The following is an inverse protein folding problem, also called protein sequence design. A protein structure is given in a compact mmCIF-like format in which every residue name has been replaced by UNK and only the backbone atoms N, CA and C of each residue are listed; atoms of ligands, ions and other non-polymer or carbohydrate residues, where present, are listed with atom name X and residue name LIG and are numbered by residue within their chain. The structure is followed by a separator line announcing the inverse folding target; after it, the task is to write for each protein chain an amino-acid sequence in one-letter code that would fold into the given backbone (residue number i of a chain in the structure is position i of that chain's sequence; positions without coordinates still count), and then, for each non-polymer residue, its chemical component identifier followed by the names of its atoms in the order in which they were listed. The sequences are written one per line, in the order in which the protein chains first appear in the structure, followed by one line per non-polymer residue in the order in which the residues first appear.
data_IF_969436223799
#
_entry.id   IF_969436223799
#
_cell.length_a   1.000
_cell.length_b   1.000
_cell.length_c   1.000
_cell.angle_alpha   90.00
_cell.angle_beta   90.00
_cell.angle_gamma   90.00
#
_symmetry.space_group_name_H-M   'P 1'
#
loop_
_entity.id
_entity.type
_entity.pdbx_description
1 polymer ?
#
# COMPACT_ATOMS: atom_id res chain seq x y z
N UNK A 1 -9.78 -4.23 11.06
CA UNK A 1 -10.90 -4.36 10.74
C UNK A 1 -12.19 -4.37 9.93
N UNK A 2 -12.41 -2.91 9.88
CA UNK A 2 -13.26 -2.07 8.34
C UNK A 2 -13.36 -2.83 7.86
N UNK A 3 -12.02 -3.08 7.00
CA UNK A 3 -12.00 -4.52 5.62
C UNK A 3 -12.40 -5.38 5.52
N UNK A 4 -12.32 -5.77 6.29
CA UNK A 4 -12.75 -7.20 6.99
C UNK A 4 -14.23 -6.93 6.98
N UNK A 5 -15.27 -6.44 7.84
CA UNK A 5 -16.07 -6.38 7.99
C UNK A 5 -17.30 -5.90 6.78
N UNK A 6 -16.47 -4.74 6.01
CA UNK A 6 -17.21 -4.17 4.50
C UNK A 6 -16.85 -4.65 3.46
N UNK A 7 -15.79 -4.84 3.36
CA UNK A 7 -15.60 -5.46 2.13
C UNK A 7 -14.67 -6.90 1.77
N UNK A 8 -15.07 -7.98 2.90
CA UNK A 8 -14.80 -9.41 2.75
C UNK A 8 -15.79 -9.92 2.40
N UNK A 9 -15.75 -10.60 1.25
CA UNK A 9 -16.58 -11.47 0.38
C UNK A 9 -16.63 -12.78 0.63
N UNK A 10 -17.69 -13.85 0.68
CA UNK A 10 -18.20 -15.25 0.88
C UNK A 10 -17.16 -16.36 0.47
N UNK A 11 -17.35 -15.67 -1.03
CA UNK A 11 -16.67 -16.90 -1.93
C UNK A 11 -15.58 -16.20 -2.87
N UNK A 12 -15.02 -14.85 -2.72
CA UNK A 12 -13.98 -14.20 -3.15
C UNK A 12 -13.07 -14.13 -2.49
N UNK A 13 -11.68 -14.46 -2.49
CA UNK A 13 -10.54 -13.82 -1.88
C UNK A 13 -9.83 -12.51 -1.93
N UNK A 14 -10.12 -11.82 -1.72
CA UNK A 14 -10.24 -10.24 -2.13
C UNK A 14 -9.20 -9.52 -1.18
N UNK A 15 -8.05 -9.40 -1.50
CA UNK A 15 -6.77 -7.67 -1.14
C UNK A 15 -7.32 -6.34 -1.02
N UNK A 16 -7.12 -5.24 -0.24
CA UNK A 16 -7.44 -4.69 0.12
C UNK A 16 -6.03 -3.42 -0.18
N UNK A 17 -5.86 -3.24 -1.07
CA UNK A 17 -4.26 -2.40 -1.08
C UNK A 17 -4.85 -1.27 -0.84
N UNK A 18 -4.24 -0.37 0.08
CA UNK A 18 -4.01 0.89 -0.21
C UNK A 18 -2.55 1.76 -0.36
N UNK A 19 -2.36 2.73 -0.79
CA UNK A 19 -0.98 3.13 -1.45
C UNK A 19 -1.17 4.71 -1.30
N UNK A 20 -0.63 4.79 0.08
CA UNK A 20 -0.54 6.18 0.55
C UNK A 20 1.09 6.41 0.53
N UNK A 21 1.44 7.31 1.12
CA UNK A 21 3.17 7.25 1.30
C UNK A 21 3.92 6.05 1.53
N UNK A 22 3.50 5.22 2.41
CA UNK A 22 3.27 3.99 2.61
C UNK A 22 2.24 2.89 2.00
N UNK A 23 2.59 1.96 1.15
CA UNK A 23 1.96 0.96 0.97
C UNK A 23 1.49 -0.20 1.82
N UNK A 24 -0.16 -0.69 2.02
CA UNK A 24 -0.01 -1.77 3.16
C UNK A 24 -1.78 -2.88 2.27
N UNK A 25 -1.33 -3.80 2.53
CA UNK A 25 -2.21 -4.70 1.84
C UNK A 25 -3.12 -5.08 3.69
N UNK A 26 -4.36 -5.06 3.23
CA UNK A 26 -5.32 -6.36 4.36
C UNK A 26 -5.79 -6.96 2.62
N UNK A 27 -5.26 -8.51 3.53
CA UNK A 27 -5.30 -9.94 2.90
C UNK A 27 -7.07 -10.26 3.48
N UNK A 28 -7.80 -10.49 2.89
CA UNK A 28 -9.40 -11.27 3.60
C UNK A 28 -9.59 -12.13 2.86
N UNK A 29 -8.67 -13.13 2.69
CA UNK A 29 -9.15 -15.00 1.81
C UNK A 29 -10.57 -15.80 2.57
N UNK A 30 -11.02 -16.36 1.90
CA UNK A 30 -12.14 -17.43 2.10
C UNK A 30 -12.04 -18.11 3.22
N UNK A 31 -12.88 -17.86 4.56
CA UNK A 31 -12.93 -18.81 5.61
C UNK A 31 -11.39 -18.63 6.81
N UNK A 32 -11.00 -17.89 6.27
CA UNK A 32 -9.07 -17.92 6.97
C UNK A 32 -9.16 -16.52 7.84
N UNK A 33 -8.66 -16.28 8.82
CA UNK A 33 -8.15 -15.45 9.22
C UNK A 33 -7.81 -13.86 8.56
N UNK A 34 -8.08 -12.56 8.69
CA UNK A 34 -7.53 -11.44 7.79
C UNK A 34 -6.39 -11.18 8.53
N UNK A 35 -5.17 -10.91 7.50
CA UNK A 35 -3.61 -10.41 7.43
C UNK A 35 -4.05 -9.37 7.19
N UNK A 36 -2.87 -8.38 7.32
CA UNK A 36 -2.69 -7.04 7.45
C UNK A 36 -1.19 -6.13 7.51
N UNK A 37 -0.57 -5.78 6.68
CA UNK A 37 0.83 -5.58 7.05
C UNK A 37 1.13 -4.47 5.83
N UNK A 38 2.51 -3.92 6.01
CA UNK A 38 2.88 -2.67 5.17
C UNK A 38 3.64 -3.94 4.48
N UNK A 39 3.40 -3.41 3.01
CA UNK A 39 4.66 -4.15 2.05
C UNK A 39 5.73 -3.25 1.90
N UNK A 40 6.20 -1.81 1.73
CA UNK A 40 7.11 -1.03 1.59
C UNK A 40 6.70 0.34 1.17
N UNK A 41 7.39 0.80 0.11
CA UNK A 41 7.18 2.54 0.22
C UNK A 41 6.14 2.40 -1.08
N UNK A 42 4.87 3.50 -0.67
CA UNK A 42 3.76 3.76 -1.34
C UNK A 42 4.60 5.06 -2.22
N UNK A 43 3.99 5.64 -2.11
CA UNK A 43 3.98 7.42 -2.94
C UNK A 43 5.47 8.22 -2.49
N UNK A 44 5.23 7.70 -1.07
CA UNK A 44 6.54 8.56 -0.70
C UNK A 44 8.24 8.75 -1.04
N UNK A 45 8.67 8.32 -1.67
CA UNK A 45 9.99 8.40 -2.50
C UNK A 45 9.75 9.13 -3.63
N UNK A 46 8.69 8.29 -4.82
CA UNK A 46 8.53 8.98 -5.66
C UNK A 46 8.03 10.48 -5.73
N UNK A 47 6.84 11.07 -4.29
CA UNK A 47 6.51 12.02 -4.70
C UNK A 47 8.07 13.29 -3.76
N UNK A 48 8.61 12.49 -2.86
CA UNK A 48 9.69 13.18 -2.01
C UNK A 48 11.08 13.33 -3.18
N UNK A 49 10.90 12.33 -4.21
CA UNK A 49 12.39 12.61 -5.73
C UNK A 49 11.65 13.57 -6.50
N UNK A 50 10.32 13.64 -6.92
CA UNK A 50 9.93 14.81 -7.65
C UNK A 50 9.87 15.92 -7.35
N UNK A 51 9.81 16.20 -6.18
CA UNK A 51 9.73 17.47 -5.01
C UNK A 51 11.14 18.07 -5.02
N UNK A 52 11.99 17.01 -4.77
CA UNK A 52 13.79 17.63 -4.90
C UNK A 52 13.75 18.21 -6.18
N UNK A 53 13.24 17.38 -7.06
CA UNK A 53 13.93 17.74 -8.58
C UNK A 53 13.32 18.35 -9.75
N UNK A 54 11.86 18.26 -9.49
CA UNK A 54 10.87 19.67 -9.78
C UNK A 54 9.89 20.39 -9.68
N UNK A 55 10.19 20.61 -7.83
CA UNK A 55 9.71 21.80 -7.14
C UNK A 55 7.64 20.94 -7.38
N UNK A 56 7.41 19.66 -7.37
CA UNK A 56 5.92 19.47 -7.46
C UNK A 56 5.61 18.22 -6.55
N UNK A 57 4.47 18.39 -5.82
CA UNK A 57 3.87 17.77 -4.75
C UNK A 57 4.01 15.97 -5.24
N UNK A 58 3.47 15.65 -6.26
CA UNK A 58 3.82 14.65 -6.98
C UNK A 58 3.46 14.52 -8.48
N UNK A 59 4.10 13.07 -8.61
CA UNK A 59 4.49 12.75 -10.12
C UNK A 59 2.96 12.40 -11.13
N UNK A 60 1.86 13.31 -11.41
CA UNK A 60 0.73 13.20 -11.67
C UNK A 60 0.50 12.11 -12.87
N UNK A 61 -0.43 10.76 -12.87
CA UNK A 61 -0.21 10.15 -13.51
C UNK A 61 1.09 9.30 -13.68
N UNK A 62 2.17 9.22 -12.97
CA UNK A 62 3.49 8.85 -13.51
C UNK A 62 3.77 9.18 -14.61
N UNK A 63 3.88 10.69 -15.13
CA UNK A 63 4.12 11.23 -16.40
C UNK A 63 5.59 11.09 -16.76
N UNK A 64 6.18 11.43 -15.37
CA UNK A 64 7.59 12.17 -15.26
C UNK A 64 8.29 10.73 -14.94
N UNK A 65 8.17 9.32 -14.32
CA UNK A 65 8.26 7.89 -14.44
C UNK A 65 8.26 7.32 -16.25
N UNK A 66 7.69 7.72 -16.37
CA UNK A 66 7.37 7.06 -17.92
C UNK A 66 8.05 7.83 -18.65
N UNK A 67 8.86 9.24 -18.79
CA UNK A 67 9.94 9.95 -19.44
C UNK A 67 10.98 8.97 -19.17
N UNK A 68 11.56 8.58 -18.32
CA UNK A 68 12.87 7.30 -17.51
C UNK A 68 12.55 5.94 -18.15
N UNK A 69 13.90 5.41 -18.00
CA UNK A 69 13.88 4.11 -17.68
C UNK A 69 13.99 3.12 -16.99
N UNK A 70 13.63 2.37 -16.40
CA UNK A 70 13.28 1.28 -15.16
C UNK A 70 15.32 0.89 -15.24
N UNK A 71 16.13 1.31 -13.99
CA UNK A 71 17.48 0.72 -13.69
C UNK A 71 17.63 -0.16 -13.20
N UNK A 72 17.97 -1.53 -13.91
CA UNK A 72 17.96 -2.77 -13.28
C UNK A 72 18.16 -3.06 -12.27
N UNK A 73 19.58 -2.69 -12.34
CA UNK A 73 20.89 -2.51 -10.97
C UNK A 73 20.36 -1.87 -9.67
N UNK A 74 19.49 -0.65 -10.04
CA UNK A 74 19.29 0.13 -9.21
C UNK A 74 17.97 -0.55 -8.35
N UNK A 75 17.09 -1.08 -8.93
CA UNK A 75 15.94 -1.83 -9.00
C UNK A 75 16.52 -3.16 -7.40
N UNK A 76 17.12 -3.76 -8.18
CA UNK A 76 17.43 -5.22 -7.60
C UNK A 76 18.32 -4.73 -6.14
N UNK A 77 19.22 -3.75 -6.76
CA UNK A 77 20.23 -2.67 -5.29
C UNK A 77 18.93 -2.30 -3.77
N UNK A 78 17.77 -2.11 -4.46
CA UNK A 78 16.86 -1.08 -3.63
C UNK A 78 15.84 -2.39 -2.93
N UNK A 79 15.61 -3.39 -3.67
CA UNK A 79 15.04 -4.68 -3.15
C UNK A 79 15.39 -5.45 -2.78
N UNK A 80 16.86 -5.17 -2.38
CA UNK A 80 17.33 -6.02 -0.82
C UNK A 80 17.37 -5.14 0.28
N UNK A 81 16.73 -4.69 0.61
CA UNK A 81 16.20 -3.96 1.96
C UNK A 81 15.74 -4.98 2.64
N UNK A 82 16.05 -5.41 3.91
CA UNK A 82 15.46 -6.35 4.84
C UNK A 82 14.18 -6.64 5.07
N UNK A 83 13.58 -5.42 4.96
CA UNK A 83 12.23 -5.30 5.14
C UNK A 83 11.17 -5.58 4.22
N UNK A 84 11.65 -6.07 2.89
CA UNK A 84 11.04 -6.44 2.22
C UNK A 84 10.77 -8.30 2.63
N UNK A 85 11.69 -8.31 2.95
CA UNK A 85 11.66 -10.22 2.77
C UNK A 85 11.32 -10.55 4.44
N UNK A 86 10.79 -9.61 5.45
CA UNK A 86 10.54 -9.98 6.73
C UNK A 86 8.64 -10.67 6.68
N UNK A 87 8.58 -11.34 7.20
CA UNK A 87 7.06 -12.05 7.31
C UNK A 87 6.55 -11.02 7.89
N UNK A 88 5.05 -10.71 7.64
CA UNK A 88 4.37 -10.57 8.62
C UNK A 88 3.65 -10.75 10.12
N UNK A 89 3.22 -10.22 10.94
CA UNK A 89 2.92 -9.02 10.79
C UNK A 89 4.21 -8.00 10.85
N UNK A 90 4.22 -6.80 10.10
CA UNK A 90 5.59 -6.07 9.75
C UNK A 90 5.13 -4.60 9.49
N UNK A 91 5.39 -3.47 10.01
CA UNK A 91 4.88 -2.07 9.60
C UNK A 91 6.39 -1.44 8.92
N UNK A 92 6.45 -0.09 8.37
CA UNK A 92 7.02 0.44 8.39
C UNK A 92 7.01 2.14 7.83
N UNK A 93 8.16 3.28 8.11
CA UNK A 93 7.66 4.31 7.73
C UNK A 93 8.96 5.21 7.21
N UNK A 94 8.47 6.40 7.62
CA UNK A 94 9.66 7.53 6.88
C UNK A 94 10.94 7.34 7.47
N UNK A 95 11.14 6.63 8.81
CA UNK A 95 11.98 6.36 9.41
C UNK A 95 13.32 5.24 8.44
N UNK A 96 12.73 4.70 8.10
CA UNK A 96 13.27 4.09 7.02
C UNK A 96 13.42 4.24 5.44
N UNK A 97 12.67 4.31 4.82
CA UNK A 97 12.38 4.65 3.70
C UNK A 97 11.84 6.11 3.51
N UNK A 98 13.14 7.12 3.48
CA UNK A 98 13.37 8.55 3.14
C UNK A 98 14.26 8.29 1.79
N UNK A 99 14.34 9.93 1.69
CA UNK A 99 16.00 10.29 0.25
C UNK A 99 17.10 9.81 1.06
N UNK A 100 17.72 9.70 2.08
CA UNK A 100 18.71 9.33 2.54
C UNK A 100 19.15 7.90 2.12
N UNK A 101 18.11 7.07 2.51
CA UNK A 101 18.38 5.71 2.32
C UNK A 101 18.22 5.18 0.66
N UNK A 102 17.36 6.10 0.05
CA UNK A 102 17.70 6.35 -1.47
C UNK A 102 19.21 6.79 -1.71
N UNK A 103 19.75 7.90 -0.93
CA UNK A 103 20.71 8.13 -1.60
C UNK A 103 22.11 7.51 -1.56
N UNK A 104 21.99 6.64 -0.27
CA UNK A 104 23.06 5.81 -0.18
C UNK A 104 23.12 4.52 -1.28
N UNK A 105 22.26 5.00 -2.03
CA UNK A 105 21.96 3.05 -3.20
C UNK A 105 21.92 4.06 -4.57
N UNK A 106 22.34 4.77 -4.91
CA UNK A 106 22.42 5.97 -6.02
C UNK A 106 24.01 5.66 -6.19
N UNK A 107 24.29 5.46 -7.47
CA UNK A 107 25.92 5.84 -8.01
C UNK A 107 26.07 7.13 -8.52
N UNK A 108 25.22 7.71 -8.53
CA UNK A 108 25.41 9.35 -8.79
C UNK A 108 25.48 9.71 -10.42
N UNK A 109 25.28 8.53 -11.39
CA UNK A 109 25.72 8.66 -12.72
C UNK A 109 23.41 8.76 -13.40
N UNK A 110 22.79 8.68 -12.18
CA UNK A 110 21.19 7.89 -12.53
C UNK A 110 21.12 9.57 -13.31
N UNK A 111 20.26 9.02 -14.45
CA UNK A 111 19.33 10.39 -14.34
C UNK A 111 18.23 10.40 -13.51
N UNK A 112 17.63 11.55 -13.36
CA UNK A 112 16.41 11.86 -11.75
C UNK A 112 14.91 11.12 -12.77
N UNK A 113 14.83 11.46 -13.83
CA UNK A 113 13.77 10.66 -14.66
C UNK A 113 13.56 9.41 -14.80
N UNK A 114 15.04 8.49 -14.83
CA UNK A 114 14.81 7.13 -14.28
C UNK A 114 15.32 6.65 -13.46
N UNK A 115 15.50 7.69 -12.33
CA UNK A 115 15.52 6.93 -10.67
C UNK A 115 13.70 7.55 -10.47
N UNK A 116 13.33 8.20 -10.80
CA UNK A 116 11.45 8.25 -10.75
C UNK A 116 10.82 7.06 -11.51
N UNK A 117 11.50 6.29 -12.58
CA UNK A 117 10.74 5.61 -12.93
C UNK A 117 11.40 4.21 -12.55
N UNK A 118 12.06 3.66 -11.86
CA UNK A 118 12.46 3.00 -11.22
C UNK A 118 12.16 3.19 -9.45
N UNK A 119 11.69 4.30 -9.11
CA UNK A 119 11.13 3.78 -7.97
C UNK A 119 9.28 3.55 -7.84
N UNK A 120 8.93 3.95 -9.27
CA UNK A 120 7.80 3.39 -9.73
C UNK A 120 7.67 1.98 -9.59
N UNK A 121 8.58 1.37 -10.34
CA UNK A 121 9.06 -0.20 -10.31
C UNK A 121 8.79 -0.80 -9.02
N UNK A 122 9.75 -0.11 -8.02
CA UNK A 122 9.96 -0.54 -6.38
C UNK A 122 8.38 -0.67 -5.83
N UNK A 123 7.97 0.78 -6.04
CA UNK A 123 6.68 0.46 -5.50
C UNK A 123 5.81 -0.43 -6.02
N UNK A 124 5.51 -1.23 -7.54
CA UNK A 124 5.04 -1.73 -7.53
C UNK A 124 5.18 -3.22 -7.37
N UNK A 125 6.49 -3.41 -7.66
CA UNK A 125 7.25 -4.59 -7.90
C UNK A 125 7.56 -5.18 -5.93
N UNK A 126 7.19 -4.52 -4.81
CA UNK A 126 7.15 -5.03 -3.47
C UNK A 126 5.93 -4.98 -3.22
N UNK A 127 4.56 -4.62 -3.98
CA UNK A 127 3.44 -4.78 -3.48
C UNK A 127 3.01 -5.40 -4.06
N UNK A 128 3.38 -6.36 -5.45
CA UNK A 128 3.14 -7.60 -6.13
C UNK A 128 4.24 -9.01 -5.66
N UNK A 129 5.18 -8.52 -4.94
CA UNK A 129 5.81 -9.88 -4.35
C UNK A 129 5.38 -10.03 -2.91
N UNK A 130 4.76 -8.68 -2.31
CA UNK A 130 4.25 -9.19 -0.85
C UNK A 130 2.56 -10.01 -1.39
N UNK A 131 1.93 -9.59 -2.19
CA UNK A 131 0.69 -10.39 -2.40
C UNK A 131 0.99 -11.39 -2.63
N UNK A 132 1.94 -12.15 -3.99
CA UNK A 132 2.16 -13.40 -4.46
C UNK A 132 2.53 -13.96 -3.39
N UNK A 133 3.39 -13.91 -2.11
CA UNK A 133 3.98 -14.65 -0.71
C UNK A 133 3.29 -14.93 0.05
N UNK A 134 2.41 -13.38 0.58
CA UNK A 134 1.80 -13.64 1.85
C UNK A 134 0.17 -13.29 1.78
N UNK A 135 -0.72 -13.41 0.29
CA UNK A 135 -1.95 -13.09 0.21
C UNK A 135 -2.20 -14.30 -1.25
N UNK A 136 -1.40 -15.80 -1.02
CA UNK A 136 -1.89 -16.69 -1.56
C UNK A 136 -3.35 -17.17 -2.54
N UNK A 137 -3.70 -17.41 -3.33
CA UNK A 137 -4.83 -17.75 -3.80
C UNK A 137 -5.65 -16.32 -3.87
N UNK A 138 -5.26 -14.84 -3.93
CA UNK A 138 -5.89 -13.73 -3.91
C UNK A 138 -6.23 -13.25 -5.65
N UNK A 139 -7.83 -13.17 -5.74
CA UNK A 139 -8.31 -12.93 -6.70
C UNK A 139 -8.57 -11.62 -7.16
N UNK A 140 -9.26 -11.20 -6.47
CA UNK A 140 -9.57 -9.51 -6.71
C UNK A 140 -8.49 -8.96 -6.01
N UNK A 141 -7.59 -7.36 -5.93
CA UNK A 141 -6.86 -6.71 -5.71
C UNK A 141 -7.91 -5.05 -5.37
N UNK A 142 -8.32 -4.80 -4.41
CA UNK A 142 -9.28 -3.18 -4.82
C UNK A 142 -8.47 -2.34 -3.87
N UNK A 143 -7.64 -1.06 -4.70
CA UNK A 143 -6.75 0.00 -4.66
C UNK A 143 -7.47 0.90 -4.21
N UNK A 144 -6.87 1.34 -3.29
CA UNK A 144 -7.36 2.86 -2.56
C UNK A 144 -6.22 3.91 -2.31
N UNK A 145 -6.48 4.82 -1.71
CA UNK A 145 -5.32 5.97 -1.46
C UNK A 145 -4.60 6.51 -2.65
N UNK A 146 -3.89 7.60 -2.66
CA UNK A 146 -3.61 8.51 -3.69
C UNK A 146 -3.06 7.58 -4.84
N UNK A 147 -2.03 6.51 -4.78
CA UNK A 147 -1.60 5.51 -5.60
C UNK A 147 -2.37 5.19 -6.60
N UNK A 148 -3.77 4.67 -6.04
CA UNK A 148 -4.75 4.48 -7.27
C UNK A 148 -5.14 5.56 -8.47
N UNK A 149 -4.74 6.88 -8.12
CA UNK A 149 -4.90 7.86 -9.51
C UNK A 149 -3.56 7.62 -10.60
N UNK A 150 -2.21 7.05 -10.09
CA UNK A 150 -1.24 6.35 -10.69
C UNK A 150 -1.50 5.52 -12.03
N UNK A 151 -2.09 5.96 -13.00
CA UNK A 151 -1.96 5.01 -14.36
C UNK A 151 -1.21 4.00 -14.48
N UNK A 152 0.28 4.43 -14.18
CA UNK A 152 0.98 3.62 -14.41
C UNK A 152 1.58 2.47 -13.35
N UNK A 153 1.33 3.42 -12.15
CA UNK A 153 1.45 2.00 -10.62
C UNK A 153 0.33 1.13 -11.36
N UNK A 154 -1.03 1.17 -11.68
CA UNK A 154 -2.08 0.48 -11.87
C UNK A 154 -2.10 -0.26 -12.65
N UNK A 155 -1.25 -0.08 -13.92
CA UNK A 155 -0.71 -1.15 -15.20
C UNK A 155 0.19 -1.86 -14.88
N UNK A 156 1.27 -1.44 -13.86
CA UNK A 156 2.13 -2.82 -13.47
C UNK A 156 1.97 -3.21 -12.65
N UNK A 157 1.16 -3.40 -11.78
CA UNK A 157 0.35 -3.93 -10.72
C UNK A 157 -0.32 -5.02 -11.37
N UNK A 158 -0.82 -4.60 -12.72
CA UNK A 158 -1.88 -5.74 -13.65
C UNK A 158 -1.03 -7.00 -14.10
N UNK A 159 0.50 -6.48 -14.53
CA UNK A 159 1.33 -7.00 -15.50
C UNK A 159 1.86 -8.05 -14.61
N UNK A 160 2.10 -7.18 -13.24
CA UNK A 160 3.03 -7.99 -12.37
C UNK A 160 2.23 -9.26 -11.16
N UNK A 161 0.84 -9.01 -11.74
CA UNK A 161 -0.33 -10.08 -10.62
C UNK A 161 -1.50 -9.94 -11.95
N UNK A 162 -0.88 -11.06 -12.66
CA UNK A 162 -1.71 -11.48 -14.02
C UNK A 162 -2.90 -12.67 -13.75
N UNK A 163 -2.77 -12.94 -12.38
CA UNK A 163 -3.50 -14.15 -11.25
C UNK A 163 -5.08 -13.20 -10.91
N UNK A 164 -4.77 -12.07 -10.29
CA UNK A 164 -5.34 -11.04 -9.68
C UNK A 164 -6.18 -10.10 -10.64
N UNK A 165 -7.53 -9.58 -10.33
CA UNK A 165 -8.08 -8.60 -11.21
C UNK A 165 -7.87 -7.45 -10.53
N UNK A 166 -7.32 -6.56 -10.97
CA UNK A 166 -6.58 -5.30 -10.31
C UNK A 166 -7.97 -3.93 -10.40
N UNK A 167 -8.54 -3.29 -9.59
CA UNK A 167 -9.35 -2.28 -9.76
C UNK A 167 -9.29 -1.19 -8.29
N UNK A 168 -9.52 -0.37 -8.37
CA UNK A 168 -9.85 1.17 -7.37
C UNK A 168 -10.89 0.36 -6.88
N UNK A 169 -11.25 0.67 -5.43
CA UNK A 169 -12.26 0.46 -4.49
C UNK A 169 -13.18 1.17 -4.97
N UNK A 170 -13.68 2.19 -5.69
CA UNK A 170 -14.61 2.82 -6.36
C UNK A 170 -15.68 1.56 -6.67
N UNK A 171 -15.39 0.69 -7.73
CA UNK A 171 -16.14 -0.51 -8.05
C UNK A 171 -16.77 -1.47 -7.01
N UNK A 172 -16.79 -1.04 -6.00
CA UNK A 172 -16.89 -2.04 -4.94
C UNK A 172 -17.88 -0.92 -4.25
N UNK A 173 -18.17 0.69 -4.18
CA UNK A 173 -18.71 1.37 -3.93
C UNK A 173 -18.09 2.20 -2.80
N UNK A 174 -16.87 2.14 -2.56
CA UNK A 174 -15.89 2.90 -1.77
C UNK A 174 -14.97 3.82 -2.97
N UNK A 175 -15.26 4.75 -2.77
CA UNK A 175 -14.34 6.09 -3.54
C UNK A 175 -12.60 6.04 -2.97
N UNK A 176 -12.01 5.29 -3.62
CA UNK A 176 -10.72 6.21 -3.48
C UNK A 176 -10.06 6.68 -2.05
N UNK A 177 -10.26 8.10 -2.92
CA UNK A 177 -9.62 8.90 -1.49
C UNK A 177 -10.92 8.84 -0.30
N UNK A 178 -11.91 8.35 -0.21
CA UNK A 178 -12.66 8.31 1.23
C UNK A 178 -12.52 7.06 1.83
N UNK A 179 -11.82 6.24 1.56
CA UNK A 179 -11.34 5.21 2.32
C UNK A 179 -11.31 5.33 3.69
N UNK A 180 -10.29 6.14 4.28
CA UNK A 180 -9.87 6.56 5.45
C UNK A 180 -10.96 6.96 6.13
N UNK A 181 -11.86 8.01 5.56
CA UNK A 181 -12.77 8.83 5.94
C UNK A 181 -13.58 8.18 6.44
N UNK A 182 -14.37 7.54 5.63
CA UNK A 182 -14.83 6.22 6.11
C UNK A 182 -14.88 4.92 7.49
N UNK A 183 -13.43 5.02 6.76
CA UNK A 183 -13.01 3.58 8.20
C UNK A 183 -12.96 4.41 9.44
N UNK A 184 -12.76 5.61 9.60
CA UNK A 184 -12.35 6.38 10.50
C UNK A 184 -14.40 6.99 11.32
N UNK A 185 -15.16 6.83 10.39
CA UNK A 185 -16.52 6.95 10.55
C UNK A 185 -17.04 5.55 11.09
N UNK A 186 -16.87 4.90 10.51
CA UNK A 186 -16.99 3.70 10.76
C UNK A 186 -16.67 3.15 12.18
N UNK A 187 -15.13 3.61 13.01
CA UNK A 187 -14.79 3.52 13.80
C UNK A 187 -15.21 3.88 15.21
N UNK A 188 -15.48 5.57 14.86
CA UNK A 188 -16.56 5.86 15.49
C UNK A 188 -17.72 5.67 15.90
N UNK A 189 -18.81 5.09 15.11
CA UNK A 189 -19.79 3.95 15.18
C UNK A 189 -19.56 2.99 15.90
N UNK A 190 -18.65 2.34 16.07
CA UNK A 190 -18.51 1.29 16.53
C UNK A 190 -18.28 1.41 18.18
N UNK A 191 -17.37 2.24 18.22
CA UNK A 191 -16.82 3.26 19.53
C UNK A 191 -18.61 3.67 20.45
N UNK A 192 -19.50 4.59 19.68
CA UNK A 192 -20.48 4.68 20.19
C UNK A 192 -21.42 3.62 20.57
N UNK A 193 -21.58 2.67 19.39
CA UNK A 193 -22.19 1.30 20.56
C UNK A 193 -21.08 0.30 21.31
N UNK A 194 -20.01 0.30 21.90
CA UNK A 194 -19.28 -0.47 23.03
C UNK A 194 -18.82 -1.47 21.83
N UNK A 195 -18.83 -1.65 20.25
CA UNK A 195 -18.26 -2.59 19.84
C UNK A 195 -16.87 -3.14 19.68
N UNK A 196 -16.38 -4.06 19.55
CA UNK A 196 -14.60 -4.03 19.12
C UNK A 196 -14.76 -3.61 18.00
N UNK A 197 -13.41 -2.77 17.28
CA UNK A 197 -13.11 -2.62 16.65
C UNK A 197 -11.63 -2.94 15.72
N UNK A 198 -11.08 -3.54 17.19
CA UNK A 198 -9.41 -4.23 16.42
C UNK A 198 -9.53 -5.51 15.80
N UNK A 199 -8.60 -6.51 15.62
CA UNK A 199 -8.52 -7.28 14.80
C UNK A 199 -7.38 -7.36 15.63
N UNK A 200 -7.49 -8.58 16.79
CA UNK A 200 -5.92 -8.84 17.52
C UNK A 200 -4.68 -9.59 16.52
N UNK A 201 -4.95 -10.38 15.43
CA UNK A 201 -4.36 -11.46 14.80
C UNK A 201 -3.73 -10.39 13.42
N UNK A 202 -4.06 -8.99 13.50
CA UNK A 202 -3.77 -8.14 12.25
C UNK A 202 -2.76 -6.94 13.74
N UNK A 203 -3.22 -6.49 15.07
CA UNK A 203 -2.54 -5.17 15.70
C UNK A 203 -1.47 -5.96 16.57
N UNK A 204 -1.51 -7.55 16.70
CA UNK A 204 -0.86 -7.94 17.85
C UNK A 204 -1.62 -7.88 19.48
N UNK A 205 -2.78 -7.13 19.24
CA UNK A 205 -3.57 -6.98 20.46
C UNK A 205 -3.63 -8.15 21.46
N UNK A 206 -3.94 -8.47 22.87
CA UNK A 206 -4.01 -9.56 23.50
C UNK A 206 -5.70 -9.69 23.66
N UNK A 207 -6.83 -9.18 22.97
CA UNK A 207 -7.64 -9.34 22.89
C UNK A 207 -8.62 -8.36 21.73
N UNK A 208 -9.84 -8.18 21.74
CA UNK A 208 -10.39 -7.55 20.63
C UNK A 208 -10.75 -6.37 21.98
N UNK A 209 -10.76 -4.90 21.91
CA UNK A 209 -11.29 -4.02 22.39
C UNK A 209 -11.96 -2.95 21.70
N UNK A 210 -12.63 -1.76 22.21
CA UNK A 210 -13.49 -1.36 21.93
C UNK A 210 -12.37 -0.16 21.43
N UNK A 211 -12.24 0.50 20.40
CA UNK A 211 -11.45 1.66 20.51
C UNK A 211 -11.62 3.31 20.77
N UNK A 212 -11.25 4.30 20.81
CA UNK A 212 -11.09 5.72 20.97
C UNK A 212 -11.56 5.93 22.25
N UNK A 213 -12.13 7.26 22.75
CA UNK A 213 -12.87 7.53 23.85
C UNK A 213 -14.07 8.59 23.72
N UNK A 214 -14.96 8.71 24.62
CA UNK A 214 -15.84 9.68 24.28
C UNK A 214 -15.77 10.20 25.78
N UNK A 215 -15.56 11.89 25.07
CA UNK A 215 -15.11 13.12 26.08
C UNK A 215 -16.72 13.58 26.23
N UNK A 216 -17.79 13.64 27.59
CA UNK A 216 -18.61 14.21 27.46
C UNK A 216 -18.62 15.49 27.57
N UNK A 217 -19.63 16.07 27.29
CA UNK A 217 -19.28 17.93 27.49
C UNK A 217 -19.66 18.33 28.88
#
# INVERSE_FOLDING_TARGET
AFHDKVLRHPHIHRVILNIGGIANVTDLPVGKPTLGFDTGPGNLLMDAWIAKHQSKPYDKDGAWAASGKIIPELLQRLLTETFFNTRPPKSTGRDLFNLDWLAQRLSGNETAADVQATLLALTGDSIADAVKHFCDGAEEVYVCGGGAHNSRLMSHLQLALPQCTIKKSDSVGIDADWMEAIAFAWLAQQTMHLRPSNLPAVTGARHPAVLGAIYPA
#
